data_IF_058984956896
#
_entry.id   IF_058984956896
#
_cell.length_a   1.000
_cell.length_b   1.000
_cell.length_c   1.000
_cell.angle_alpha   90.00
_cell.angle_beta   90.00
_cell.angle_gamma   90.00
#
_symmetry.space_group_name_H-M   'P 1'
#
loop_
_entity.id
_entity.type
_entity.pdbx_description
1 polymer ?
#
# COMPACT_ATOMS: atom_id res chain seq x y z
N UNK A 1 -4.05 -8.49 1.09
CA UNK A 1 -4.22 -10.17 -0.36
C UNK A 1 -3.50 -10.98 0.73
N UNK A 2 -4.01 -12.40 1.23
CA UNK A 2 -3.42 -13.39 2.17
C UNK A 2 -3.15 -14.45 1.29
N UNK A 3 -2.12 -15.61 1.01
CA UNK A 3 -2.12 -16.42 0.33
C UNK A 3 -2.36 -17.96 1.46
N UNK A 4 -2.22 -17.81 2.85
CA UNK A 4 -2.65 -18.31 4.15
C UNK A 4 -3.85 -18.36 4.14
N UNK A 5 -4.90 -19.66 4.04
CA UNK A 5 -6.32 -20.03 4.36
C UNK A 5 -6.64 -20.36 5.64
N UNK A 6 -7.08 -19.11 6.00
CA UNK A 6 -7.83 -19.72 7.67
C UNK A 6 -9.57 -20.25 7.50
N UNK A 7 -9.68 -21.18 7.71
CA UNK A 7 -10.96 -21.86 7.60
C UNK A 7 -11.56 -21.28 9.23
N UNK A 8 -10.88 -20.95 10.28
CA UNK A 8 -11.61 -20.52 11.44
C UNK A 8 -11.75 -19.11 11.42
N UNK A 9 -13.10 -19.32 12.84
CA UNK A 9 -13.57 -17.57 12.78
C UNK A 9 -12.73 -17.11 13.24
N UNK A 10 -12.10 -15.30 13.13
CA UNK A 10 -10.99 -14.30 13.74
C UNK A 10 -11.42 -14.79 15.17
N UNK A 11 -10.26 -15.47 16.12
CA UNK A 11 -10.30 -15.27 17.35
C UNK A 11 -9.50 -14.58 18.10
N UNK A 12 -8.52 -13.47 17.04
CA UNK A 12 -7.33 -12.77 17.06
C UNK A 12 -6.49 -13.58 17.43
N UNK A 13 -6.28 -14.51 16.60
CA UNK A 13 -5.37 -15.89 16.63
C UNK A 13 -5.34 -16.88 15.76
N UNK A 14 -4.26 -16.87 14.83
CA UNK A 14 -4.53 -17.37 13.37
C UNK A 14 -3.19 -18.35 12.70
N UNK A 15 -3.05 -18.60 11.87
CA UNK A 15 -2.27 -19.11 11.33
C UNK A 15 -1.33 -18.30 10.40
N UNK A 16 -1.19 -17.08 10.28
CA UNK A 16 -1.08 -16.03 9.12
C UNK A 16 0.55 -15.31 9.60
N UNK A 17 1.44 -15.57 8.74
CA UNK A 17 2.86 -14.29 9.46
C UNK A 17 2.40 -13.05 9.70
N UNK A 18 3.87 -12.76 10.60
CA UNK A 18 5.06 -13.22 10.77
C UNK A 18 5.28 -14.76 11.54
N UNK A 19 4.77 -14.91 12.49
CA UNK A 19 4.41 -15.35 13.10
C UNK A 19 3.82 -17.11 13.88
N UNK A 20 3.78 -17.17 12.51
CA UNK A 20 2.55 -18.09 12.72
C UNK A 20 1.06 -17.63 13.49
N UNK A 21 0.99 -16.75 14.25
CA UNK A 21 0.31 -16.68 15.46
C UNK A 21 -1.11 -15.24 14.88
N UNK A 22 -0.57 -14.68 13.78
CA UNK A 22 -1.56 -13.38 13.58
C UNK A 22 -2.68 -13.81 13.22
N UNK A 23 -4.02 -13.31 13.12
CA UNK A 23 -5.33 -13.55 12.44
C UNK A 23 -5.16 -13.28 10.97
N UNK A 24 -5.78 -14.43 10.21
CA UNK A 24 -5.51 -13.89 8.97
C UNK A 24 -6.83 -12.97 8.49
N UNK A 25 -6.42 -12.33 7.23
CA UNK A 25 -7.77 -11.21 6.62
C UNK A 25 -7.73 -11.74 5.17
N UNK A 26 -7.59 -12.84 4.95
CA UNK A 26 -8.17 -13.43 3.30
C UNK A 26 -9.35 -14.10 2.93
N UNK A 27 -8.89 -14.88 2.34
CA UNK A 27 -9.44 -15.92 1.83
C UNK A 27 -9.67 -16.75 3.06
N UNK A 28 -10.85 -17.60 3.20
CA UNK A 28 -11.07 -19.07 3.82
C UNK A 28 -11.45 -19.92 3.36
N UNK A 29 -11.11 -20.01 2.10
CA UNK A 29 -11.00 -20.86 1.06
C UNK A 29 -10.16 -20.94 -0.10
N UNK A 30 -9.72 -22.40 -0.64
CA UNK A 30 -9.34 -22.22 -1.99
C UNK A 30 -9.68 -21.39 -3.36
N UNK A 31 -11.18 -21.59 -3.49
CA UNK A 31 -11.98 -21.22 -4.17
C UNK A 31 -11.92 -19.33 -4.01
N UNK A 32 -12.14 -18.85 -2.61
CA UNK A 32 -11.68 -17.27 -2.60
C UNK A 32 -10.42 -16.60 -2.99
N UNK A 33 -9.60 -17.67 -2.61
CA UNK A 33 -8.02 -16.99 -2.66
C UNK A 33 -7.83 -16.84 -4.43
N UNK A 34 -8.38 -17.90 -5.42
CA UNK A 34 -8.58 -18.01 -6.92
C UNK A 34 -9.37 -16.62 -6.90
N UNK A 35 -10.68 -16.06 -6.90
CA UNK A 35 -10.97 -15.08 -7.21
C UNK A 35 -10.35 -14.22 -6.50
N UNK A 36 -9.74 -13.73 -5.43
CA UNK A 36 -8.96 -12.66 -4.93
C UNK A 36 -7.63 -12.59 -5.85
N UNK A 37 -6.99 -13.86 -6.45
CA UNK A 37 -6.03 -13.76 -7.25
C UNK A 37 -6.09 -13.01 -8.20
N UNK A 38 -7.52 -13.80 -9.13
CA UNK A 38 -7.56 -13.08 -10.78
C UNK A 38 -8.03 -11.42 -10.25
N UNK A 39 -8.89 -11.29 -9.38
CA UNK A 39 -9.49 -9.68 -9.46
C UNK A 39 -7.96 -9.00 -9.41
N UNK A 40 -6.97 -9.15 -8.25
CA UNK A 40 -5.85 -7.89 -8.34
C UNK A 40 -5.02 -8.50 -9.71
N UNK A 41 -5.38 -9.58 -10.15
CA UNK A 41 -4.55 -9.48 -11.46
C UNK A 41 -4.90 -8.65 -12.68
N UNK A 42 -6.69 -8.59 -12.64
CA UNK A 42 -6.84 -7.73 -13.45
C UNK A 42 -6.86 -6.12 -13.24
N UNK A 43 -6.67 -5.61 -12.20
CA UNK A 43 -6.43 -4.48 -11.32
C UNK A 43 -5.20 -3.90 -11.68
N UNK A 44 -4.34 -4.92 -11.74
CA UNK A 44 -2.76 -4.51 -12.01
C UNK A 44 -2.42 -4.57 -13.46
N UNK A 45 -3.10 -5.38 -13.86
CA UNK A 45 -2.85 -5.58 -15.65
C UNK A 45 -3.60 -4.37 -16.41
N UNK A 46 -5.03 -3.70 -15.69
CA UNK A 46 -5.89 -2.65 -16.31
C UNK A 46 -5.20 -1.12 -16.17
N UNK A 47 -4.70 -0.99 -15.20
CA UNK A 47 -3.99 0.07 -14.49
C UNK A 47 -2.48 0.42 -15.51
N UNK A 48 -2.12 -0.69 -15.98
CA UNK A 48 -0.47 -0.85 -16.02
C UNK A 48 0.51 0.04 -16.11
N UNK A 49 0.40 -0.03 -14.94
CA UNK A 49 1.71 1.23 -14.50
C UNK A 49 3.03 0.43 -14.38
N UNK A 50 4.09 1.22 -14.39
CA UNK A 50 5.71 0.62 -14.13
C UNK A 50 6.00 0.12 -12.62
N UNK A 51 5.33 0.41 -11.67
CA UNK A 51 5.62 0.25 -10.36
C UNK A 51 4.44 0.40 -9.12
N UNK A 52 4.36 -0.64 -8.44
CA UNK A 52 3.14 0.10 -7.55
C UNK A 52 3.57 -0.78 -6.41
N UNK A 53 3.01 0.38 -5.09
CA UNK A 53 3.36 0.44 -3.87
C UNK A 53 1.85 -0.66 -3.52
N UNK A 54 2.26 -1.93 -2.55
CA UNK A 54 0.97 -2.19 -1.97
C UNK A 54 1.05 -1.83 -0.61
N UNK A 55 -0.07 -2.14 0.14
CA UNK A 55 -0.66 -2.21 1.37
C UNK A 55 -1.00 -3.43 1.94
N UNK A 56 -1.19 -4.27 2.71
CA UNK A 56 -2.07 -5.11 2.92
C UNK A 56 -1.77 -6.57 1.66
N UNK A 57 -0.32 -7.07 1.77
CA UNK A 57 0.10 -7.88 1.47
C UNK A 57 0.32 -9.16 3.33
N UNK A 58 -0.21 -10.00 2.89
CA UNK A 58 0.64 -11.09 3.91
C UNK A 58 2.03 -10.66 4.69
N UNK A 59 2.79 -10.83 5.10
CA UNK A 59 3.98 -10.52 6.15
C UNK A 59 4.74 -11.73 5.83
N UNK A 60 4.50 -13.03 4.94
CA UNK A 60 5.56 -14.14 4.52
C UNK A 60 6.79 -13.49 4.17
N UNK A 61 7.92 -14.54 3.93
CA UNK A 61 8.66 -14.56 3.19
C UNK A 61 8.70 -13.75 1.88
N UNK A 62 9.73 -13.22 1.09
CA UNK A 62 9.61 -12.78 -0.64
C UNK A 62 8.85 -14.00 -1.39
N UNK A 63 9.62 -15.15 -0.95
CA UNK A 63 9.18 -16.32 -1.68
C UNK A 63 7.26 -16.73 -1.51
N UNK A 64 6.94 -16.44 -0.56
CA UNK A 64 5.23 -16.53 -0.56
C UNK A 64 4.26 -15.56 -1.04
N UNK A 65 3.56 -14.94 -0.17
CA UNK A 65 1.83 -14.18 -1.43
C UNK A 65 2.76 -13.61 -2.02
N UNK A 66 3.86 -12.40 -2.05
CA UNK A 66 4.16 -11.38 -3.27
C UNK A 66 4.29 -12.25 -4.45
N UNK A 67 5.33 -13.54 -4.54
CA UNK A 67 5.56 -14.90 -5.92
C UNK A 67 4.30 -15.17 -6.07
N UNK A 68 3.12 -15.34 -5.50
CA UNK A 68 1.60 -15.87 -5.70
C UNK A 68 0.94 -14.98 -6.78
N UNK A 69 1.15 -13.69 -6.16
CA UNK A 69 0.26 -12.76 -6.86
C UNK A 69 1.36 -12.39 -8.15
N UNK A 70 2.27 -12.51 -8.56
CA UNK A 70 3.20 -12.05 -9.41
C UNK A 70 3.27 -13.11 -10.56
N UNK A 71 2.72 -14.38 -10.18
CA UNK A 71 2.58 -15.85 -11.09
C UNK A 71 1.07 -15.14 -11.60
N UNK A 72 0.23 -14.79 -11.42
CA UNK A 72 -1.21 -14.60 -11.79
C UNK A 72 -0.85 -13.16 -12.15
N UNK A 73 -0.63 -12.14 -12.18
CA UNK A 73 -0.43 -10.86 -12.58
C UNK A 73 0.75 -10.90 -14.15
N UNK A 74 2.05 -11.73 -14.36
CA UNK A 74 2.58 -11.98 -15.23
C UNK A 74 2.16 -12.91 -16.27
N UNK A 75 1.13 -14.09 -15.66
CA UNK A 75 0.65 -14.63 -16.45
C UNK A 75 -0.85 -13.90 -17.32
N UNK A 76 -1.41 -12.74 -16.71
CA UNK A 76 -2.29 -12.40 -17.00
C UNK A 76 -1.77 -11.35 -18.30
N UNK A 77 -1.28 -10.16 -17.83
CA UNK A 77 -0.47 -9.08 -18.18
C UNK A 77 0.15 -9.54 -19.23
N UNK A 78 0.77 -10.41 -19.52
CA UNK A 78 1.68 -11.21 -20.39
C UNK A 78 2.84 -9.55 -21.01
N UNK A 79 3.33 -9.81 -21.82
CA UNK A 79 4.42 -8.50 -22.47
C UNK A 79 6.25 -8.42 -22.35
N UNK A 80 6.72 -7.99 -23.02
CA UNK A 80 8.27 -7.76 -23.29
C UNK A 80 8.73 -7.16 -21.44
N UNK A 81 7.90 -7.23 -21.31
CA UNK A 81 8.10 -6.59 -19.67
C UNK A 81 7.69 -7.14 -18.75
N UNK A 82 7.92 -8.13 -17.92
CA UNK A 82 7.31 -8.84 -16.68
C UNK A 82 7.84 -7.98 -15.28
N UNK A 83 6.40 -8.40 -14.42
CA UNK A 83 6.62 -7.42 -12.99
C UNK A 83 7.67 -8.33 -12.27
N UNK A 84 8.87 -7.98 -11.56
CA UNK A 84 9.36 -8.48 -10.64
C UNK A 84 8.94 -7.64 -8.91
N UNK A 85 9.27 -8.04 -8.34
CA UNK A 85 9.32 -7.57 -6.84
C UNK A 85 10.63 -6.63 -6.16
N UNK A 86 10.40 -5.67 -5.15
CA UNK A 86 11.43 -5.73 -4.44
C UNK A 86 12.07 -6.22 -3.54
N UNK A 87 12.94 -7.11 -3.47
CA UNK A 87 13.29 -8.56 -2.23
C UNK A 87 13.88 -7.44 -1.05
N UNK A 88 12.82 -7.15 0.09
CA UNK A 88 13.60 -7.13 1.37
C UNK A 88 13.92 -8.30 2.36
N UNK A 89 14.28 -9.09 2.01
CA UNK A 89 15.39 -10.27 2.56
C UNK A 89 14.65 -10.99 3.35
N UNK A 90 13.35 -10.87 3.81
CA UNK A 90 12.29 -11.31 4.84
C UNK A 90 10.69 -10.83 5.42
N UNK A 91 10.27 -11.17 6.48
CA UNK A 91 9.08 -10.77 7.25
C UNK A 91 9.44 -8.91 7.37
N UNK A 92 8.55 -8.35 7.68
CA UNK A 92 8.93 -7.00 8.78
C UNK A 92 7.93 -6.54 8.76
N UNK A 93 8.36 -5.93 10.03
CA UNK A 93 7.48 -5.73 11.40
C UNK A 93 6.54 -6.78 12.18
N UNK A 94 5.61 -6.10 12.63
CA UNK A 94 4.95 -7.39 13.81
C UNK A 94 3.74 -7.64 13.14
N UNK A 95 3.17 -6.70 12.14
CA UNK A 95 1.55 -6.64 11.76
C UNK A 95 1.62 -8.32 10.55
N UNK A 96 0.61 -8.96 10.58
CA UNK A 96 -0.26 -10.02 9.85
C UNK A 96 0.53 -9.59 8.87
N UNK A 97 0.10 -8.27 8.21
CA UNK A 97 0.50 -7.30 6.80
C UNK A 97 1.53 -6.64 6.73
N UNK A 98 1.94 -6.43 5.19
CA UNK A 98 3.32 -5.66 5.05
C UNK A 98 3.26 -5.06 3.71
N UNK A 99 3.83 -3.84 3.66
CA UNK A 99 4.10 -2.90 2.42
C UNK A 99 4.82 -3.86 1.70
N UNK A 100 4.71 -3.73 0.21
CA UNK A 100 5.96 -4.39 -0.85
C UNK A 100 5.60 -3.23 -2.36
N UNK A 101 6.67 -3.44 -2.85
CA UNK A 101 6.47 -3.01 -4.27
C UNK A 101 7.00 -3.76 -5.49
N UNK A 102 5.81 -3.64 -6.67
CA UNK A 102 6.61 -4.23 -7.33
C UNK A 102 6.89 -3.98 -8.87
N UNK A 103 7.60 -3.82 -9.85
CA UNK A 103 8.10 -3.37 -10.82
C UNK A 103 8.28 -3.70 -12.11
N UNK A 104 7.89 -3.25 -13.15
CA UNK A 104 8.16 -3.81 -14.58
C UNK A 104 10.01 -4.02 -14.90
N UNK A 105 10.27 -5.09 -15.30
CA UNK A 105 11.77 -5.00 -15.50
C UNK A 105 11.99 -4.60 -17.14
N UNK A 106 13.13 -3.95 -17.25
CA UNK A 106 13.56 -3.39 -18.49
C UNK A 106 12.78 -2.02 -19.15
N UNK A 107 11.67 -1.47 -18.08
CA UNK A 107 11.80 -0.28 -18.28
C UNK A 107 12.42 0.41 -16.58
N UNK A 108 12.26 0.04 -15.35
CA UNK A 108 13.21 0.17 -14.39
C UNK A 108 13.95 -0.60 -14.10
N UNK A 109 15.09 0.34 -13.34
CA UNK A 109 16.22 -0.63 -12.67
C UNK A 109 16.63 -0.36 -11.13
N UNK A 110 15.97 -1.10 -10.18
CA UNK A 110 16.63 -1.07 -9.01
C UNK A 110 17.99 -0.49 -9.09
N UNK A 111 18.02 0.83 -8.11
CA UNK A 111 19.14 0.97 -7.50
C UNK A 111 19.45 1.03 -6.28
N UNK A 112 20.40 0.49 -5.71
CA UNK A 112 21.30 -0.26 -4.42
C UNK A 112 20.09 -1.04 -4.10
N UNK A 113 20.35 -1.95 -2.53
CA UNK A 113 19.24 -2.73 -1.99
C UNK A 113 18.40 -1.54 -1.37
N UNK A 114 17.11 -2.41 -1.13
CA UNK A 114 16.10 -1.33 -0.78
C UNK A 114 16.59 -1.29 0.81
N UNK A 115 15.62 -0.15 1.06
CA UNK A 115 15.83 0.66 2.60
C UNK A 115 14.61 0.54 3.56
N UNK A 116 14.81 -0.07 4.35
CA UNK A 116 13.55 -0.31 5.03
C UNK A 116 13.72 0.39 6.59
N UNK A 117 12.52 1.30 7.31
CA UNK A 117 12.82 1.87 8.19
C UNK A 117 12.06 0.87 8.95
N UNK A 118 12.99 0.33 10.57
CA UNK A 118 12.39 -0.57 11.30
C UNK A 118 12.33 -0.09 12.43
N UNK A 119 12.12 1.46 12.86
CA UNK A 119 11.91 1.77 14.22
C UNK A 119 10.55 1.57 14.88
N UNK A 120 10.41 0.79 15.96
CA UNK A 120 9.46 0.68 16.56
C UNK A 120 7.90 1.01 16.43
N UNK A 121 7.86 2.39 15.84
CA UNK A 121 6.91 3.03 15.83
C UNK A 121 6.32 2.30 14.82
N UNK A 122 6.88 1.95 13.68
CA UNK A 122 5.96 1.36 12.61
C UNK A 122 6.04 -0.87 12.80
N UNK A 123 4.57 -0.88 12.80
CA UNK A 123 4.26 -2.13 13.04
C UNK A 123 4.58 -2.80 11.68
N UNK A 124 3.97 -1.74 10.92
CA UNK A 124 4.58 -2.29 9.19
C UNK A 124 5.58 -1.24 8.81
N UNK A 125 6.52 -1.37 8.81
CA UNK A 125 7.73 -0.55 8.12
C UNK A 125 7.55 -0.31 6.80
N UNK A 126 7.47 1.22 6.61
CA UNK A 126 7.84 1.51 4.90
C UNK A 126 9.01 1.15 4.54
N UNK A 127 9.21 0.52 3.34
CA UNK A 127 10.07 0.88 2.52
C UNK A 127 10.50 1.63 1.00
N UNK A 128 12.05 1.60 0.76
CA UNK A 128 12.23 2.59 0.28
C UNK A 128 12.53 1.98 -1.38
N UNK A 129 12.44 2.15 -2.58
CA UNK A 129 13.29 1.84 -3.46
C UNK A 129 13.76 2.59 -4.61
N UNK A 130 14.68 2.58 -5.08
CA UNK A 130 15.10 4.30 -5.85
C UNK A 130 14.94 2.94 -7.33
N UNK A 131 14.79 3.72 -8.75
CA UNK A 131 14.68 3.31 -9.54
C UNK A 131 15.61 4.27 -10.75
N UNK A 132 15.85 3.52 -11.41
CA UNK A 132 16.62 4.51 -12.94
C UNK A 132 15.30 4.52 -14.16
N UNK A 133 14.64 4.98 -14.85
CA UNK A 133 14.11 4.83 -15.79
C UNK A 133 15.39 4.28 -17.06
N UNK A 134 15.31 2.77 -17.53
CA UNK A 134 16.33 2.32 -18.30
C UNK A 134 15.74 2.36 -19.92
N UNK A 135 14.35 2.11 -20.07
CA UNK A 135 13.69 1.89 -21.22
C UNK A 135 13.78 3.49 -22.27
N UNK A 136 14.41 3.36 -23.06
CA UNK A 136 14.75 4.08 -23.97
C UNK A 136 13.91 4.87 -24.90
N UNK A 137 12.50 4.22 -24.92
CA UNK A 137 11.88 4.53 -25.68
C UNK A 137 10.60 5.20 -24.76
N UNK A 138 10.77 5.10 -23.52
CA UNK A 138 10.13 6.02 -22.33
C UNK A 138 10.60 7.04 -22.14
N UNK A 139 9.60 8.66 -22.41
CA UNK A 139 9.75 10.05 -22.44
C UNK A 139 10.67 10.12 -21.30
N UNK A 140 10.42 9.63 -19.94
CA UNK A 140 11.68 9.94 -18.72
C UNK A 140 12.55 8.80 -18.69
N UNK A 141 13.59 8.40 -19.41
CA UNK A 141 14.86 7.66 -19.97
C UNK A 141 15.70 8.45 -19.06
N UNK A 142 16.18 7.80 -18.32
CA UNK A 142 17.35 8.49 -17.67
C UNK A 142 17.69 9.03 -16.84
N UNK A 143 15.74 9.26 -16.07
CA UNK A 143 15.40 9.74 -14.74
C UNK A 143 15.49 8.95 -13.79
N UNK A 144 15.76 9.37 -12.24
CA UNK A 144 15.95 8.62 -11.26
C UNK A 144 14.53 9.01 -10.27
N UNK A 145 14.50 8.43 -9.64
CA UNK A 145 12.94 8.44 -8.54
C UNK A 145 12.91 7.01 -7.27
N UNK A 146 12.73 7.85 -6.29
CA UNK A 146 12.14 6.87 -4.71
C UNK A 146 10.80 6.78 -5.23
N UNK A 147 9.95 5.18 -4.99
CA UNK A 147 8.74 4.69 -4.03
C UNK A 147 8.78 4.35 -3.10
N UNK A 148 7.92 4.87 -2.00
CA UNK A 148 7.60 4.26 -0.69
C UNK A 148 6.57 4.21 -0.44
N UNK A 149 6.10 2.72 -0.54
CA UNK A 149 5.39 2.41 -0.16
C UNK A 149 4.55 2.45 1.68
N UNK A 150 3.25 3.04 2.19
CA UNK A 150 3.30 3.39 3.56
C UNK A 150 1.87 2.52 4.08
N UNK A 151 2.06 2.35 4.96
CA UNK A 151 0.60 1.84 5.65
C UNK A 151 0.67 2.29 7.34
N UNK A 152 -0.28 3.63 7.75
CA UNK A 152 -0.04 3.90 8.64
C UNK A 152 -1.00 2.77 9.62
N UNK A 153 -0.86 3.12 11.26
CA UNK A 153 -1.85 2.35 11.79
C UNK A 153 -3.09 3.23 11.41
N UNK A 154 -4.15 1.91 11.96
CA UNK A 154 -5.36 1.87 11.60
C UNK A 154 -6.42 2.84 12.77
N UNK A 155 -7.26 3.37 12.49
CA UNK A 155 -8.49 3.76 13.17
C UNK A 155 -9.00 3.34 14.44
N UNK A 156 -9.16 2.14 14.22
CA UNK A 156 -10.12 1.21 15.12
C UNK A 156 -9.62 1.31 16.54
N UNK A 157 -8.16 1.50 16.61
CA UNK A 157 -7.52 0.63 18.11
C UNK A 157 -6.46 1.77 18.31
N UNK A 158 -6.02 2.06 20.06
CA UNK A 158 -5.04 2.63 20.27
C UNK A 158 -4.04 1.80 20.61
N UNK A 159 -3.20 2.00 20.05
CA UNK A 159 -1.19 1.89 19.87
C UNK A 159 -0.48 1.89 21.20
N UNK A 160 -1.14 2.61 21.98
CA UNK A 160 -0.90 2.86 23.49
C UNK A 160 -0.18 4.30 23.97
N UNK A 161 0.22 4.79 22.69
CA UNK A 161 1.22 6.30 23.09
C UNK A 161 -0.43 7.27 23.91
N UNK A 162 0.68 8.14 24.77
CA UNK A 162 -0.33 9.28 25.27
C UNK A 162 -1.30 9.69 23.63
N UNK A 163 -2.19 10.20 23.86
CA UNK A 163 -3.37 10.62 22.57
C UNK A 163 -3.46 10.06 21.60
N UNK A 164 -3.90 8.62 21.92
CA UNK A 164 -4.13 7.41 20.81
C UNK A 164 -5.27 7.27 21.23
N UNK A 165 -5.86 7.80 22.37
CA UNK A 165 -7.33 7.27 22.88
C UNK A 165 -8.78 8.27 21.49
N UNK A 166 -9.18 7.41 20.97
CA UNK A 166 -10.56 7.95 20.51
C UNK A 166 -11.19 8.68 21.25
N UNK A 167 -11.39 10.24 20.87
CA UNK A 167 -11.89 11.15 21.75
C UNK A 167 -13.15 11.74 21.28
N UNK A 168 -13.60 11.32 19.83
CA UNK A 168 -14.84 11.54 18.96
C UNK A 168 -14.26 12.73 18.62
N UNK A 169 -13.11 13.17 18.03
CA UNK A 169 -13.08 14.33 17.44
C UNK A 169 -13.12 14.09 15.89
N UNK A 170 -13.63 13.28 15.30
CA UNK A 170 -12.87 12.37 14.15
C UNK A 170 -11.74 11.67 13.76
N UNK A 171 -10.64 11.92 14.58
CA UNK A 171 -9.82 11.35 13.96
C UNK A 171 -9.35 9.96 14.43
N UNK A 172 -10.48 9.63 15.34
CA UNK A 172 -10.15 8.18 15.61
C UNK A 172 -9.09 7.96 16.60
N UNK A 173 -9.17 6.37 16.93
CA UNK A 173 -7.66 6.15 17.85
C UNK A 173 -6.54 5.93 16.65
N UNK A 174 -5.27 6.29 17.81
CA UNK A 174 -4.31 6.19 17.06
C UNK A 174 -3.56 7.38 16.57
N UNK A 175 -4.23 8.62 16.63
CA UNK A 175 -3.91 9.42 16.03
C UNK A 175 -2.39 10.53 16.49
N UNK A 176 -2.12 10.09 17.57
CA UNK A 176 -0.35 10.34 17.84
C UNK A 176 0.37 9.64 17.43
N UNK A 177 0.31 8.08 17.33
CA UNK A 177 0.97 7.37 17.00
C UNK A 177 1.16 7.34 15.15
N UNK A 178 -0.03 7.79 14.66
CA UNK A 178 0.25 8.19 12.67
C UNK A 178 1.10 9.96 12.92
N UNK A 179 0.60 10.02 13.54
CA UNK A 179 1.47 11.53 13.19
C UNK A 179 3.14 11.47 13.93
N UNK A 180 3.23 10.54 15.41
CA UNK A 180 4.42 10.05 15.39
C UNK A 180 5.74 9.33 13.77
N UNK A 181 4.84 8.99 13.64
CA UNK A 181 5.08 7.78 12.08
C UNK A 181 5.16 8.70 11.12
N UNK A 182 4.18 9.46 10.61
CA UNK A 182 4.45 10.43 9.67
C UNK A 182 5.73 11.57 10.14
N UNK A 183 6.43 11.82 11.64
CA UNK A 183 7.21 12.45 11.91
C UNK A 183 8.36 11.68 11.57
N UNK A 184 8.20 10.66 11.89
CA UNK A 184 9.31 9.63 11.58
C UNK A 184 9.95 9.27 10.15
N UNK A 185 8.90 9.05 9.31
CA UNK A 185 9.21 9.15 8.26
C UNK A 185 9.71 10.15 7.42
N UNK A 186 9.61 11.29 8.05
CA UNK A 186 10.27 12.29 6.98
C UNK A 186 11.68 12.53 7.86
N UNK A 187 11.73 12.23 8.64
CA UNK A 187 13.29 12.24 9.45
C UNK A 187 14.29 10.80 9.03
N UNK A 188 13.53 9.69 8.34
CA UNK A 188 13.96 8.89 7.73
C UNK A 188 14.37 9.15 6.58
N UNK A 189 13.29 10.14 5.59
CA UNK A 189 13.94 10.40 4.00
C UNK A 189 14.63 11.40 4.36
N UNK A 190 14.86 11.89 5.03
CA UNK A 190 15.46 13.01 5.26
C UNK A 190 17.68 12.62 5.74
N UNK A 191 17.42 11.49 6.82
CA UNK A 191 18.87 11.11 6.98
C UNK A 191 19.00 9.99 6.23
N UNK A 192 18.06 9.17 5.38
CA UNK A 192 18.81 7.94 5.21
C UNK A 192 18.63 7.49 3.75
N UNK A 193 16.96 7.94 3.21
CA UNK A 193 16.51 7.59 1.73
C UNK A 193 17.38 8.20 0.54
N UNK A 194 17.41 9.68 1.08
CA UNK A 194 17.94 10.94 -0.12
C UNK A 194 19.17 10.90 0.23
N UNK A 195 20.25 10.51 1.02
CA UNK A 195 21.51 10.37 0.79
C UNK A 195 21.81 8.93 -0.05
N UNK A 196 21.38 7.94 -0.09
CA UNK A 196 21.18 6.73 -0.39
C UNK A 196 20.73 6.76 -2.56
N UNK A 197 19.80 7.64 -2.35
CA UNK A 197 19.49 7.67 -3.27
C UNK A 197 20.05 8.39 -4.36
N UNK A 198 21.10 9.50 -4.22
CA UNK A 198 21.63 10.77 -4.60
C UNK A 198 20.67 11.30 -5.78
N UNK A 199 19.40 11.50 -5.19
CA UNK A 199 18.11 12.36 -6.16
C UNK A 199 17.22 12.60 -5.42
N UNK A 200 16.59 13.80 -5.46
CA UNK A 200 15.64 13.92 -4.40
C UNK A 200 13.97 13.64 -4.50
N UNK A 201 14.33 13.27 -5.46
CA UNK A 201 12.65 13.25 -6.23
C UNK A 201 12.25 11.51 -5.28
N UNK A 202 11.03 12.04 -4.58
CA UNK A 202 10.58 10.77 -3.61
C UNK A 202 8.90 10.83 -3.89
N UNK A 203 8.20 9.93 -3.97
CA UNK A 203 6.52 9.19 -4.31
C UNK A 203 6.66 8.56 -3.44
N UNK A 204 5.39 8.96 -1.98
CA UNK A 204 5.19 8.42 -1.04
C UNK A 204 3.18 8.01 -1.06
N UNK A 205 3.49 6.77 -1.55
CA UNK A 205 1.86 5.80 -1.77
C UNK A 205 1.24 5.13 -0.73
N UNK A 206 0.15 5.06 -0.47
CA UNK A 206 -0.54 4.09 0.20
C UNK A 206 -1.37 4.53 1.63
N UNK A 207 -2.38 3.61 2.20
CA UNK A 207 -3.22 4.07 3.51
C UNK A 207 -2.30 4.69 4.45
N UNK A 208 -2.61 5.74 4.26
CA UNK A 208 -1.83 6.91 5.48
C UNK A 208 -3.19 6.71 6.55
N UNK A 209 -4.21 6.09 6.95
CA UNK A 209 -5.33 6.09 8.13
C UNK A 209 -5.71 7.30 8.52
N UNK A 210 -5.52 8.40 7.45
CA UNK A 210 -6.03 9.90 7.88
C UNK A 210 -6.87 10.66 7.03
N UNK A 211 -7.46 11.52 7.56
CA UNK A 211 -8.17 12.07 6.62
C UNK A 211 -7.32 13.84 6.19
N UNK A 212 -7.13 14.16 5.21
CA UNK A 212 -6.43 15.38 4.60
C UNK A 212 -6.18 16.61 5.59
N UNK A 213 -7.06 16.69 6.81
CA UNK A 213 -7.12 17.86 7.87
C UNK A 213 -6.51 17.42 9.79
N UNK A 214 -5.94 15.86 9.31
CA UNK A 214 -5.69 15.06 10.74
C UNK A 214 -3.80 15.76 10.46
N UNK A 215 -3.61 15.35 11.47
CA UNK A 215 -2.14 15.64 12.08
C UNK A 215 -1.18 15.01 10.99
N UNK A 216 -1.30 13.50 11.39
CA UNK A 216 -0.56 13.08 10.28
C UNK A 216 -0.26 13.60 8.66
N UNK A 217 -0.91 13.77 8.04
CA UNK A 217 -1.47 14.36 6.70
C UNK A 217 -0.80 15.82 6.58
N UNK A 218 -1.16 16.70 7.64
CA UNK A 218 -0.81 18.13 7.60
C UNK A 218 1.35 17.50 8.23
N UNK A 219 1.33 16.84 8.87
CA UNK A 219 2.73 16.94 9.26
C UNK A 219 3.70 16.48 7.84
N UNK A 220 3.13 15.54 7.09
CA UNK A 220 3.48 14.89 6.00
C UNK A 220 3.96 16.45 5.14
N UNK A 221 2.90 17.20 4.79
CA UNK A 221 2.59 18.70 3.90
C UNK A 221 3.01 19.68 4.57
N UNK A 222 3.25 19.73 5.96
CA UNK A 222 4.16 20.52 6.25
C UNK A 222 5.69 20.03 6.53
N UNK A 223 6.49 19.40 5.92
CA UNK A 223 7.63 18.23 5.74
C UNK A 223 7.96 18.76 4.40
N UNK A 224 6.85 19.61 3.28
CA UNK A 224 7.76 19.75 1.91
C UNK A 224 7.01 18.86 1.22
N UNK A 225 6.16 17.43 1.45
CA UNK A 225 5.55 16.86 0.53
C UNK A 225 3.97 17.55 -0.21
N UNK A 226 3.57 17.10 -1.05
CA UNK A 226 2.80 17.91 -1.98
C UNK A 226 1.35 16.54 -2.21
N UNK A 227 0.42 16.92 -1.76
CA UNK A 227 -0.92 15.62 -1.52
C UNK A 227 -0.81 15.65 -2.76
N UNK A 228 -1.03 14.99 -4.41
CA UNK A 228 -1.37 15.41 -5.32
C UNK A 228 -2.61 15.13 -5.74
N UNK A 229 -3.60 14.11 -5.19
CA UNK A 229 -4.79 13.79 -5.01
C UNK A 229 -5.55 15.19 -4.81
N UNK A 230 -5.15 16.08 -3.81
CA UNK A 230 -5.54 17.53 -3.35
C UNK A 230 -5.49 18.22 -4.00
N UNK A 231 -4.35 18.56 -4.44
CA UNK A 231 -4.02 19.25 -5.29
C UNK A 231 -4.35 19.61 -6.82
N UNK A 232 -4.68 17.99 -7.37
CA UNK A 232 -4.53 18.57 -8.54
C UNK A 232 -6.38 17.50 -9.29
N UNK A 233 -7.10 17.22 -8.15
CA UNK A 233 -8.47 16.67 -7.96
C UNK A 233 -9.45 17.83 -7.00
N UNK A 234 -8.54 18.47 -6.18
CA UNK A 234 -9.07 19.17 -5.41
C UNK A 234 -10.30 18.99 -4.46
N UNK A 235 -11.67 18.98 -4.57
CA UNK A 235 -13.23 18.09 -3.60
C UNK A 235 -13.42 17.30 -4.24
N UNK A 236 -12.85 16.82 -5.35
CA UNK A 236 -13.47 16.00 -5.86
C UNK A 236 -12.52 14.41 -5.27
N UNK A 237 -11.42 14.55 -4.97
CA UNK A 237 -10.47 13.56 -3.96
C UNK A 237 -11.17 12.78 -2.94
N UNK A 238 -11.07 11.76 -3.28
CA UNK A 238 -11.85 10.67 -2.58
C UNK A 238 -11.19 8.97 -2.88
N UNK A 239 -10.62 8.01 -2.25
CA UNK A 239 -10.46 7.09 -1.88
C UNK A 239 -11.65 6.21 -1.75
N UNK A 240 -12.33 6.79 -0.72
CA UNK A 240 -12.87 5.27 0.24
C UNK A 240 -14.33 6.31 0.93
N UNK A 241 -15.56 5.37 0.75
CA UNK A 241 -16.57 5.80 1.83
C UNK A 241 -17.18 5.13 2.43
N UNK A 242 -17.23 6.27 4.29
CA UNK A 242 -17.48 5.33 5.07
C UNK A 242 -18.29 6.59 5.83
N UNK A 243 -19.80 5.49 6.18
CA UNK A 243 -21.12 6.37 7.03
C UNK A 243 -21.74 7.36 5.65
N UNK A 244 -21.91 6.88 4.42
CA UNK A 244 -22.16 7.82 3.31
C UNK A 244 -21.33 8.67 3.44
N UNK A 245 -20.03 8.88 3.87
CA UNK A 245 -19.31 10.54 3.83
C UNK A 245 -17.88 10.21 2.98
N UNK A 246 -18.01 10.49 1.74
CA UNK A 246 -16.29 10.85 1.41
C UNK A 246 -15.18 11.07 1.82
N UNK A 247 -14.37 10.66 1.46
CA UNK A 247 -12.90 11.03 1.90
C UNK A 247 -11.92 9.96 1.53
N UNK A 248 -11.07 10.27 1.82
CA UNK A 248 -9.20 9.71 1.04
C UNK A 248 -8.75 9.60 2.11
N UNK A 249 -8.05 7.66 2.81
CA UNK A 249 -7.15 7.89 3.51
C UNK A 249 -5.95 6.99 2.67
N UNK A 250 -5.82 6.91 1.38
CA UNK A 250 -5.20 6.48 0.17
C UNK A 250 -4.50 7.83 0.08
N UNK A 251 -3.28 8.09 -0.45
CA UNK A 251 -3.11 9.07 -0.81
C UNK A 251 -1.54 8.43 -1.95
N UNK A 252 -1.32 9.64 -2.92
CA UNK A 252 -0.09 9.86 -3.14
C UNK A 252 0.70 11.55 -3.04
N UNK A 253 1.82 11.33 -2.38
CA UNK A 253 2.77 12.35 -1.98
C UNK A 253 3.92 12.44 -2.57
N UNK A 254 3.96 13.69 -3.36
CA UNK A 254 5.37 14.10 -4.13
C UNK A 254 6.39 14.56 -3.16
N UNK A 255 7.39 14.89 -3.59
CA UNK A 255 8.49 15.62 -2.46
C UNK A 255 8.69 17.05 -3.60
N UNK A 256 9.03 18.00 -3.45
CA UNK A 256 8.84 19.26 -3.76
C UNK A 256 9.66 19.44 -5.36
N UNK A 257 10.56 18.49 -5.83
CA UNK A 257 11.46 18.03 -7.07
C UNK A 257 10.62 17.48 -7.60
N UNK A 258 9.63 16.54 -7.43
CA UNK A 258 9.17 15.70 -8.26
C UNK A 258 8.16 16.11 -8.34
N UNK A 259 7.27 17.13 -7.57
CA UNK A 259 5.90 17.68 -8.09
C UNK A 259 5.65 18.18 -9.20
N UNK A 260 6.78 19.07 -9.78
CA UNK A 260 6.73 19.54 -11.70
C UNK A 260 6.47 18.46 -12.53
N UNK A 261 7.43 17.74 -12.68
CA UNK A 261 7.28 16.32 -13.24
C UNK A 261 5.85 15.50 -13.17
N UNK A 262 4.79 15.71 -12.26
CA UNK A 262 3.72 15.00 -12.00
C UNK A 262 2.95 15.65 -13.37
N UNK A 263 1.93 14.65 -14.12
CA UNK A 263 0.90 15.12 -15.53
C UNK A 263 -0.24 14.55 -14.59
N UNK A 264 -0.38 13.84 -14.18
CA UNK A 264 -2.18 13.48 -13.40
C UNK A 264 -2.03 13.03 -12.33
N UNK A 265 -3.26 12.58 -11.60
CA UNK A 265 -3.52 11.58 -10.53
C UNK A 265 -4.69 11.27 -11.17
N UNK A 266 -5.11 10.07 -10.45
CA UNK A 266 -6.30 10.03 -10.34
C UNK A 266 -6.59 8.26 -9.13
N UNK A 267 -8.05 8.64 -8.79
CA UNK A 267 -8.12 7.60 -7.79
C UNK A 267 -9.04 6.76 -8.74
N UNK A 268 -9.03 5.61 -8.44
CA UNK A 268 -10.05 4.44 -9.07
C UNK A 268 -10.28 3.65 -8.31
N UNK A 269 -11.75 4.23 -7.93
CA UNK A 269 -12.51 4.09 -6.47
C UNK A 269 -12.35 1.98 -6.49
N UNK A 270 -12.72 1.47 -7.32
CA UNK A 270 -12.60 0.04 -7.69
C UNK A 270 -13.88 -0.74 -6.80
N UNK A 271 -13.94 -1.15 -6.22
CA UNK A 271 -14.89 -1.54 -5.32
C UNK A 271 -15.60 -0.95 -4.12
N UNK A 272 -14.70 0.90 -3.67
CA UNK A 272 -15.20 1.26 -2.73
C UNK A 272 -16.44 1.77 -2.72
N UNK A 273 -17.48 1.65 -4.08
CA UNK A 273 -18.46 2.06 -3.97
C UNK A 273 -19.79 1.57 -4.33
N UNK A 274 -18.96 -0.25 -3.81
CA UNK A 274 -19.63 -1.09 -4.66
C UNK A 274 -20.36 -1.69 -3.45
N UNK A 275 -21.59 -2.39 -3.10
CA UNK A 275 -21.76 -3.43 -2.43
C UNK A 275 -20.96 -4.23 -2.13
N UNK A 276 -21.09 -5.10 -0.54
CA UNK A 276 -20.36 -5.63 -0.07
C UNK A 276 -20.77 -7.20 -0.80
N UNK A 277 -21.74 -7.27 -1.21
CA UNK A 277 -22.28 -8.84 -1.89
C UNK A 277 -21.46 -8.84 -2.99
N UNK A 278 -20.65 -7.90 -4.14
CA UNK A 278 -19.81 -7.98 -4.77
C UNK A 278 -18.51 -8.27 -4.58
N UNK A 279 -18.43 -8.57 -3.45
CA UNK A 279 -16.71 -9.12 -2.99
C UNK A 279 -16.60 -10.65 -3.52
N UNK A 280 -15.10 -10.68 -3.47
CA UNK A 280 -14.70 -11.96 -3.68
C UNK A 280 -15.10 -13.10 -2.79
N UNK A 281 -15.54 -12.77 -0.97
CA UNK A 281 -15.40 -13.82 -0.25
C UNK A 281 -17.17 -13.70 -0.17
N UNK A 282 -17.65 -14.95 0.07
CA UNK A 282 -18.63 -15.72 0.13
C UNK A 282 -19.36 -15.55 1.33
N UNK A 283 -18.92 -15.56 2.27
CA UNK A 283 -19.58 -15.71 3.94
C UNK A 283 -21.26 -15.05 4.04
N UNK A 284 -21.35 -13.63 2.82
CA UNK A 284 -22.44 -12.88 3.17
C UNK A 284 -23.41 -13.80 2.67
N UNK A 285 -23.24 -14.70 1.56
CA UNK A 285 -24.48 -15.72 0.43
C UNK A 285 -24.91 -16.76 1.35
N UNK A 286 -25.89 -16.99 0.46
CA UNK A 286 -26.83 -18.15 0.80
C UNK A 286 -26.26 -19.93 0.48
N UNK A 287 -26.35 -20.49 0.97
CA UNK A 287 -25.54 -21.40 0.92
C UNK A 287 -26.20 -22.01 -0.85
N UNK A 288 -25.22 -22.06 -1.97
CA UNK A 288 -25.43 -22.84 -3.12
C UNK A 288 -25.72 -21.21 -3.85
N UNK A 289 -25.10 -20.25 -3.65
CA UNK A 289 -25.30 -18.90 -4.80
C UNK A 289 -24.07 -18.92 -5.05
N UNK A 290 -23.79 -18.72 -6.95
CA UNK A 290 -22.52 -18.51 -6.76
C UNK A 290 -21.84 -17.48 -6.70
N UNK A 291 -20.44 -16.86 -6.72
CA UNK A 291 -19.66 -15.31 -6.58
C UNK A 291 -20.51 -14.62 -8.02
N UNK A 292 -20.63 -13.28 -7.91
CA UNK A 292 -20.22 -12.88 -9.05
C UNK A 292 -19.51 -12.58 -9.66
N UNK A 293 -19.27 -13.44 -10.77
CA UNK A 293 -17.92 -13.01 -11.87
C UNK A 293 -17.81 -12.04 -12.49
N UNK A 294 -17.20 -11.03 -12.48
CA UNK A 294 -17.28 -9.63 -12.97
C UNK A 294 -15.73 -9.70 -13.82
#
# INVERSE_FOLDING_TARGET
>A
YFTTIDTTASTGSGPCAPDGLQDCRGADSVAELDRQRERAAIVICTLNADVYGFGELENTTPSGTITDLLGAVNARCGGAHPYTFVDTGGTLGTDAIRVALIYRTGILSPVGAPLSDLDPIHSRPPTAQTFDVVDAANPAFGQRFTVIPNHLKSKGSSAGLPGDDDIGDGAGASNATRTAQAARLLAWISATVLPAAADPDVLLLGDFNSYAQEAPITTLVGGGFTDLETALLGAAAYSYVFDGQLGHLDYAFSSASLTPQVTGVGSWHINADEAGLLDYNDEIRDVGESAFEE
#
